data_IF_439092287598
#
_entry.id   IF_439092287598
#
_cell.length_a   1.000
_cell.length_b   1.000
_cell.length_c   1.000
_cell.angle_alpha   90.00
_cell.angle_beta   90.00
_cell.angle_gamma   90.00
#
_symmetry.space_group_name_H-M   'P 1'
#
loop_
_entity.id
_entity.type
_entity.pdbx_description
1 polymer ?
#
# COMPACT_ATOMS: atom_id res chain seq x y z
N UNK A 1 6.87 18.03 -4.96
CA UNK A 1 6.95 17.42 -3.96
C UNK A 1 5.64 16.18 -4.60
N UNK A 2 6.24 15.05 -4.65
CA UNK A 2 5.07 13.82 -5.26
C UNK A 2 4.33 13.52 -4.17
N UNK A 3 2.92 13.25 -4.76
CA UNK A 3 1.60 12.50 -4.08
C UNK A 3 2.18 11.41 -3.37
N UNK A 4 1.49 11.38 -1.95
CA UNK A 4 1.71 9.94 -1.24
C UNK A 4 1.52 8.69 -2.18
N UNK A 5 0.68 8.95 -2.80
CA UNK A 5 0.31 7.45 -3.92
C UNK A 5 0.97 7.39 -4.66
N UNK A 6 1.65 8.47 -5.01
CA UNK A 6 2.58 7.92 -5.86
C UNK A 6 4.08 6.89 -5.67
N UNK A 7 4.38 7.85 -4.14
CA UNK A 7 5.55 7.30 -3.41
C UNK A 7 5.15 5.61 -3.08
N UNK A 8 3.94 5.76 -2.31
CA UNK A 8 3.74 4.15 -2.08
C UNK A 8 3.39 3.34 -3.09
N UNK A 9 3.02 3.81 -4.05
CA UNK A 9 3.14 2.71 -5.52
C UNK A 9 4.32 2.73 -6.16
N UNK A 10 5.46 3.32 -6.09
CA UNK A 10 6.66 3.42 -6.45
C UNK A 10 7.47 2.06 -5.34
N UNK A 11 7.14 2.18 -4.44
CA UNK A 11 7.36 1.79 -3.09
C UNK A 11 6.93 0.47 -3.45
N UNK A 12 6.05 0.05 -3.35
CA UNK A 12 5.35 -1.49 -3.15
C UNK A 12 6.06 -1.73 -4.56
N UNK A 13 6.31 -1.55 -5.67
CA UNK A 13 7.23 -2.05 -6.79
C UNK A 13 8.30 -2.61 -6.68
N UNK A 14 8.94 -2.35 -5.52
CA UNK A 14 10.12 -2.62 -4.76
C UNK A 14 10.03 -4.27 -4.18
N UNK A 15 8.97 -4.43 -4.05
CA UNK A 15 8.14 -5.68 -2.96
C UNK A 15 9.26 -6.86 -3.44
N UNK A 16 9.40 -7.78 -3.07
CA UNK A 16 10.02 -8.73 -3.82
C UNK A 16 9.28 -9.95 -3.97
N UNK A 17 8.17 -10.03 -3.15
CA UNK A 17 6.76 -10.89 -3.41
C UNK A 17 5.89 -10.67 -4.57
N UNK A 18 6.19 -9.48 -5.19
CA UNK A 18 4.95 -9.26 -6.50
C UNK A 18 5.72 -10.31 -7.65
N UNK A 19 4.93 -10.45 -8.44
CA UNK A 19 5.41 -12.21 -8.95
C UNK A 19 5.85 -11.16 -10.29
N UNK A 20 7.26 -11.40 -10.87
CA UNK A 20 8.00 -10.79 -11.49
C UNK A 20 7.38 -11.19 -12.77
N UNK A 21 6.56 -11.10 -13.70
CA UNK A 21 6.14 -11.01 -15.08
C UNK A 21 7.20 -11.24 -16.23
N UNK A 22 7.34 -12.23 -16.69
CA UNK A 22 8.50 -12.48 -17.79
C UNK A 22 8.49 -11.56 -18.49
N UNK A 23 8.18 -10.06 -18.90
CA UNK A 23 8.68 -8.82 -19.39
C UNK A 23 8.36 -7.57 -18.13
N UNK A 24 8.57 -7.80 -16.93
CA UNK A 24 7.82 -6.95 -16.16
C UNK A 24 7.27 -6.39 -15.29
N UNK A 25 6.78 -6.20 -14.11
CA UNK A 25 5.66 -5.81 -13.42
C UNK A 25 4.70 -4.67 -14.17
N UNK A 26 3.64 -5.51 -14.88
CA UNK A 26 2.49 -4.48 -15.70
C UNK A 26 1.97 -3.66 -14.90
N UNK A 27 2.78 -2.48 -14.41
CA UNK A 27 2.02 -1.69 -13.58
C UNK A 27 1.32 -1.61 -12.61
N UNK A 28 1.40 -1.48 -11.71
CA UNK A 28 0.53 -1.27 -10.67
C UNK A 28 -0.41 -0.10 -11.08
N UNK A 29 -1.93 -0.15 -10.90
CA UNK A 29 -2.70 0.93 -11.26
C UNK A 29 -2.74 1.87 -9.61
N UNK A 30 -3.76 2.95 -10.18
CA UNK A 30 -4.15 4.13 -9.04
C UNK A 30 -5.26 4.29 -9.32
N UNK A 31 -6.29 3.90 -8.45
CA UNK A 31 -7.51 3.94 -8.03
C UNK A 31 -8.45 3.15 -9.43
N UNK A 32 -7.88 2.87 -10.04
CA UNK A 32 -7.90 1.51 -11.40
C UNK A 32 -7.47 0.40 -11.37
N UNK A 33 -8.13 -0.62 -11.10
CA UNK A 33 -7.76 -2.11 -11.13
C UNK A 33 -7.81 -2.86 -12.15
N UNK A 34 -6.88 -3.57 -13.25
CA UNK A 34 -6.93 -4.16 -14.40
C UNK A 34 -8.32 -4.64 -14.23
N UNK A 35 -9.43 -5.03 -16.08
CA UNK A 35 -9.86 -6.20 -16.47
C UNK A 35 -9.14 -7.20 -16.22
N UNK A 36 -8.43 -7.27 -16.80
CA UNK A 36 -7.51 -8.80 -16.35
C UNK A 36 -6.86 -9.05 -15.25
N UNK A 37 -7.23 -10.56 -15.16
CA UNK A 37 -6.73 -11.25 -13.95
C UNK A 37 -4.98 -11.72 -13.73
N UNK A 38 -4.53 -11.08 -12.37
CA UNK A 38 -2.97 -10.67 -12.38
C UNK A 38 -2.88 -9.17 -12.30
N UNK A 39 -3.72 -8.68 -11.88
CA UNK A 39 -3.51 -6.91 -12.31
C UNK A 39 -3.12 -6.41 -9.98
N UNK A 40 -2.67 -5.25 -10.44
CA UNK A 40 -2.60 -4.71 -9.24
C UNK A 40 -3.15 -3.42 -9.37
N UNK A 41 -3.47 -3.17 -7.56
CA UNK A 41 -3.84 -0.99 -7.78
C UNK A 41 -3.11 -1.31 -6.41
N UNK A 42 -2.98 0.31 -6.03
CA UNK A 42 -3.08 0.95 -4.86
C UNK A 42 -4.05 2.17 -4.93
N UNK A 43 -5.04 2.00 -4.03
CA UNK A 43 -6.23 3.19 -4.08
C UNK A 43 -5.63 3.72 -2.58
N UNK A 44 -6.21 5.46 -2.76
CA UNK A 44 -6.44 6.41 -1.36
C UNK A 44 -7.55 5.31 -0.61
N UNK A 45 -7.83 5.57 1.08
CA UNK A 45 -8.38 5.12 1.59
C UNK A 45 -8.58 6.16 2.93
N UNK A 46 -9.56 6.63 3.18
CA UNK A 46 -10.03 7.53 4.06
C UNK A 46 -9.39 7.35 5.25
N UNK A 47 -8.98 8.12 6.05
CA UNK A 47 -8.48 8.42 6.94
C UNK A 47 -8.32 9.32 8.36
N UNK A 48 -8.27 9.22 9.33
CA UNK A 48 -8.32 10.73 10.29
C UNK A 48 -6.37 10.92 10.26
N UNK A 49 -5.93 12.26 9.13
CA UNK A 49 -4.41 12.62 8.75
C UNK A 49 -3.60 12.58 9.31
N UNK A 50 -4.20 13.48 10.69
CA UNK A 50 -3.22 14.03 11.81
C UNK A 50 -3.16 12.47 12.93
N UNK A 51 -1.81 12.40 13.01
CA UNK A 51 -2.07 11.14 14.43
C UNK A 51 -2.32 11.90 15.74
N UNK A 52 -1.04 13.13 15.48
CA UNK A 52 -0.49 13.82 16.70
C UNK A 52 0.11 15.45 16.26
N UNK A 53 -0.26 16.40 16.76
CA UNK A 53 0.99 17.78 16.47
C UNK A 53 1.12 17.88 17.91
N UNK A 54 2.74 18.54 17.30
CA UNK A 54 3.68 18.93 18.39
C UNK A 54 3.65 20.50 18.63
N UNK A 55 3.76 21.40 20.01
CA UNK A 55 3.52 22.13 20.68
C UNK A 55 4.19 23.29 19.46
N UNK A 56 5.29 22.89 18.77
CA UNK A 56 5.54 23.70 17.69
C UNK A 56 5.60 23.52 16.44
N UNK A 57 4.08 23.17 16.32
CA UNK A 57 3.40 22.78 14.92
C UNK A 57 3.78 21.36 14.43
N UNK A 58 4.52 20.82 14.29
CA UNK A 58 5.12 19.80 14.18
C UNK A 58 4.44 18.84 13.95
N UNK A 59 3.83 17.66 12.84
CA UNK A 59 2.98 16.57 13.26
C UNK A 59 3.49 15.45 12.54
N UNK A 60 2.81 14.48 13.66
CA UNK A 60 3.28 12.83 12.85
C UNK A 60 1.57 13.12 12.10
N UNK A 61 1.79 12.23 10.64
CA UNK A 61 0.56 12.42 10.09
C UNK A 61 0.46 10.95 9.46
N UNK A 62 -0.75 10.74 8.45
CA UNK A 62 -0.86 9.08 8.27
C UNK A 62 -1.38 9.13 6.95
N UNK A 63 -1.16 8.34 6.14
CA UNK A 63 -1.65 8.21 4.32
C UNK A 63 -2.12 6.65 4.64
N UNK A 64 -3.84 6.74 4.37
CA UNK A 64 -4.06 5.11 4.80
C UNK A 64 -4.39 4.92 3.04
N UNK A 65 -4.14 3.72 2.62
CA UNK A 65 -4.49 2.98 1.32
C UNK A 65 -4.76 1.60 1.21
N UNK A 66 -5.07 1.01 0.26
CA UNK A 66 -5.25 -0.11 -0.08
C UNK A 66 -4.45 -0.59 -1.17
N UNK A 67 -3.75 -1.92 -1.00
CA UNK A 67 -3.02 -2.37 -1.95
C UNK A 67 -4.26 -4.05 -2.19
N UNK A 68 -4.61 -3.90 -3.68
CA UNK A 68 -5.72 -4.75 -4.04
C UNK A 68 -4.98 -5.42 -5.36
N UNK A 69 -5.90 -6.71 -6.07
CA UNK A 69 -5.07 -7.59 -6.97
C UNK A 69 -6.44 -8.09 -7.39
N UNK A 70 -6.74 -8.48 -8.69
CA UNK A 70 -7.61 -9.14 -9.49
C UNK A 70 -6.80 -10.51 -9.21
N UNK A 71 -7.43 -11.50 -9.07
CA UNK A 71 -6.92 -12.83 -9.16
C UNK A 71 -7.29 -13.83 -9.43
N UNK A 72 -7.24 -15.33 -10.11
CA UNK A 72 -7.91 -16.40 -10.22
C UNK A 72 -8.91 -16.91 -8.82
N UNK A 73 -10.15 -17.54 -9.14
CA UNK A 73 -10.80 -17.67 -7.85
C UNK A 73 -11.58 -18.52 -8.03
N UNK A 74 -12.00 -19.68 -7.57
CA UNK A 74 -12.11 -20.94 -7.49
C UNK A 74 -12.54 -21.97 -6.30
N UNK A 75 -12.93 -23.21 -6.47
CA UNK A 75 -13.72 -23.83 -5.41
C UNK A 75 -12.71 -24.59 -5.12
N UNK A 76 -11.39 -24.63 -5.69
CA UNK A 76 -10.64 -25.39 -5.05
C UNK A 76 -9.66 -24.18 -3.90
N UNK A 77 -9.33 -24.46 -2.89
CA UNK A 77 -8.84 -23.87 -1.93
C UNK A 77 -7.38 -23.09 -1.87
N UNK A 78 -6.82 -23.73 -2.91
CA UNK A 78 -5.19 -23.65 -3.23
C UNK A 78 -5.13 -22.71 -3.48
N UNK A 79 -5.52 -22.18 -4.43
CA UNK A 79 -5.66 -20.62 -5.01
C UNK A 79 -5.77 -19.74 -4.57
N UNK A 80 -6.54 -19.75 -3.39
CA UNK A 80 -7.41 -18.86 -2.29
C UNK A 80 -6.41 -18.60 -1.36
N UNK A 81 -5.78 -19.70 -1.06
CA UNK A 81 -4.83 -19.82 0.00
C UNK A 81 -3.51 -19.27 -0.40
N UNK A 82 -2.89 -19.22 -1.61
CA UNK A 82 -2.04 -18.83 -2.34
C UNK A 82 -2.32 -16.80 -2.07
N UNK A 83 -3.49 -17.24 -3.05
CA UNK A 83 -4.02 -15.16 -2.79
C UNK A 83 -3.64 -14.41 -1.71
N UNK A 84 -4.26 -15.48 -0.43
CA UNK A 84 -4.17 -14.32 0.88
C UNK A 84 -2.75 -14.75 1.24
N UNK A 85 -1.98 -16.03 1.25
CA UNK A 85 -0.39 -15.86 1.91
C UNK A 85 0.46 -14.93 0.74
N UNK A 86 0.23 -15.04 -0.14
CA UNK A 86 1.12 -13.18 -1.16
C UNK A 86 0.50 -12.05 -0.19
N UNK A 87 -0.54 -11.73 0.21
CA UNK A 87 -0.95 -10.87 0.93
C UNK A 87 -0.14 -10.53 2.56
N UNK A 88 0.25 -12.09 3.15
CA UNK A 88 0.60 -12.22 4.46
C UNK A 88 2.19 -11.93 4.55
N UNK A 89 3.03 -12.37 3.09
CA UNK A 89 4.26 -12.12 2.97
C UNK A 89 4.37 -10.46 2.72
N UNK A 90 3.84 -9.60 1.79
CA UNK A 90 3.52 -8.32 1.36
C UNK A 90 3.25 -7.85 2.81
N UNK A 91 2.33 -8.13 4.09
CA UNK A 91 2.51 -7.21 5.57
C UNK A 91 3.98 -7.16 5.82
N UNK A 92 4.22 -8.85 6.09
CA UNK A 92 5.73 -9.01 6.93
C UNK A 92 6.61 -8.21 6.03
N UNK A 93 6.95 -7.89 4.74
CA UNK A 93 7.36 -7.17 4.43
C UNK A 93 7.76 -5.62 4.32
N UNK A 94 6.45 -4.99 4.51
CA UNK A 94 6.10 -3.66 4.67
C UNK A 94 6.66 -3.45 6.43
N UNK A 95 6.62 -4.44 6.96
CA UNK A 95 6.89 -4.58 8.79
C UNK A 95 8.69 -4.68 8.63
N UNK A 96 9.14 -5.33 7.61
CA UNK A 96 10.55 -5.30 7.97
C UNK A 96 11.42 -4.66 7.32
N UNK A 97 10.70 -3.81 6.29
CA UNK A 97 11.13 -2.43 5.31
C UNK A 97 10.76 -1.30 6.57
N UNK A 98 9.89 -1.26 7.48
CA UNK A 98 9.68 -0.47 8.47
C UNK A 98 10.99 -0.48 10.14
N UNK A 99 10.77 -1.96 9.96
CA UNK A 99 12.18 -2.25 10.85
C UNK A 99 13.61 -1.63 11.00
N UNK A 100 14.04 -1.82 9.40
CA UNK A 100 15.38 -2.00 8.74
C UNK A 100 15.52 -0.48 8.57
N UNK A 101 14.19 0.86 8.45
CA UNK A 101 14.45 1.90 8.11
C UNK A 101 14.57 2.18 6.70
N UNK A 102 13.98 1.59 6.17
CA UNK A 102 14.37 0.78 4.29
C UNK A 102 12.52 1.43 3.96
N UNK A 103 12.28 2.76 4.46
CA UNK A 103 11.19 2.86 3.99
C UNK A 103 11.37 4.31 2.75
N UNK A 104 10.05 4.91 2.09
CA UNK A 104 10.02 5.43 0.64
C UNK A 104 10.74 6.98 0.99
N UNK A 105 11.48 7.98 0.48
CA UNK A 105 11.24 8.98 0.38
C UNK A 105 10.59 9.78 -0.07
N UNK A 106 10.04 10.49 0.98
CA UNK A 106 8.68 11.23 0.69
C UNK A 106 8.82 12.77 0.33
N UNK A 107 10.06 13.36 0.03
CA UNK A 107 10.52 14.38 -0.23
C UNK A 107 10.17 15.31 0.06
N UNK A 108 10.81 17.01 0.29
CA UNK A 108 10.75 18.28 1.21
C UNK A 108 11.65 17.79 2.56
N UNK A 109 10.77 17.96 3.50
CA UNK A 109 11.27 17.97 5.12
C UNK A 109 10.54 16.34 6.02
N UNK A 110 9.62 16.19 4.62
CA UNK A 110 8.84 14.86 5.58
C UNK A 110 9.76 13.49 5.54
N UNK A 111 9.51 13.03 6.81
CA UNK A 111 10.27 11.76 7.02
C UNK A 111 9.30 10.32 7.51
N UNK A 112 9.42 9.14 6.51
CA UNK A 112 8.75 8.42 6.87
C UNK A 112 8.74 7.66 7.86
N UNK A 113 7.76 7.33 8.52
CA UNK A 113 8.26 6.60 10.08
C UNK A 113 7.64 5.35 10.14
N UNK A 114 6.75 4.63 9.51
CA UNK A 114 5.94 3.56 9.28
C UNK A 114 5.84 3.23 8.05
N UNK A 115 5.58 1.69 7.67
CA UNK A 115 4.10 1.33 6.70
C UNK A 115 4.25 0.09 6.95
N UNK A 116 2.59 0.13 7.27
CA UNK A 116 2.24 -1.08 8.41
C UNK A 116 1.27 -1.56 7.43
N UNK A 117 0.64 -3.12 7.41
CA UNK A 117 -1.34 -3.92 7.52
C UNK A 117 -1.51 -3.00 8.69
N UNK A 118 -2.63 -2.68 8.67
CA UNK A 118 -3.90 -2.32 9.77
C UNK A 118 -4.82 -3.17 9.60
N UNK A 119 -5.52 -3.89 8.43
CA UNK A 119 -6.22 -5.27 8.36
C UNK A 119 -5.15 -6.14 7.87
N UNK A 120 -5.87 -7.68 8.13
CA UNK A 120 -5.37 -8.76 7.51
C UNK A 120 -5.84 -8.71 6.19
N UNK A 121 -5.45 -9.65 5.13
CA UNK A 121 -5.95 -9.86 3.88
C UNK A 121 -7.20 -10.22 4.15
N UNK A 122 -7.93 -10.30 2.98
CA UNK A 122 -9.34 -10.61 2.79
C UNK A 122 -9.78 -10.61 1.21
N UNK A 123 -10.75 -11.50 1.04
CA UNK A 123 -11.62 -11.56 -0.03
C UNK A 123 -12.94 -10.22 -0.14
N UNK A 124 -12.63 -9.05 -1.35
CA UNK A 124 -13.45 -8.38 -1.23
C UNK A 124 -14.82 -8.29 -1.69
N UNK A 125 -14.32 -8.66 -3.26
CA UNK A 125 -15.29 -9.14 -4.07
C UNK A 125 -15.00 -10.26 -5.07
N UNK A 126 -16.51 -10.88 -5.77
CA UNK A 126 -16.00 -12.13 -6.47
C UNK A 126 -16.45 -11.14 -7.94
N UNK A 127 -16.21 -11.77 -9.31
CA UNK A 127 -17.05 -11.76 -10.06
C UNK A 127 -18.12 -12.04 -10.49
N UNK A 128 -19.09 -12.03 -11.58
CA UNK A 128 -20.33 -12.89 -10.83
C UNK A 128 -20.24 -14.14 -11.69
N UNK A 129 -18.98 -14.65 -12.50
CA UNK A 129 -18.76 -15.79 -13.15
C UNK A 129 -18.10 -16.49 -12.28
N UNK A 130 -17.52 -16.13 -11.00
CA UNK A 130 -16.65 -16.81 -10.08
C UNK A 130 -15.97 -17.81 -10.45
N UNK A 131 -14.83 -16.89 -11.00
CA UNK A 131 -13.74 -17.01 -11.58
C UNK A 131 -12.51 -16.21 -11.41
N UNK A 132 -13.14 -15.23 -11.07
CA UNK A 132 -11.71 -14.35 -10.46
C UNK A 132 -12.68 -13.38 -9.41
N UNK A 133 -11.56 -12.71 -8.19
CA UNK A 133 -11.94 -12.26 -7.03
C UNK A 133 -10.88 -11.07 -7.02
N UNK A 134 -11.55 -10.23 -5.89
CA UNK A 134 -10.53 -9.15 -5.69
C UNK A 134 -10.11 -9.26 -4.47
N UNK A 135 -8.81 -10.01 -4.51
CA UNK A 135 -8.24 -9.79 -2.81
C UNK A 135 -7.77 -8.49 -2.56
N UNK A 136 -7.55 -7.96 -1.39
CA UNK A 136 -6.61 -6.99 -0.88
C UNK A 136 -6.31 -6.82 0.85
N UNK A 137 -5.23 -5.96 0.78
CA UNK A 137 -4.71 -5.80 2.17
C UNK A 137 -5.40 -3.62 2.75
N UNK A 138 -5.33 -3.73 3.57
CA UNK A 138 -5.55 -2.57 4.09
C UNK A 138 -4.32 -1.79 4.79
N UNK A 139 -3.47 -0.50 4.73
CA UNK A 139 -2.18 0.04 4.86
C UNK A 139 -2.27 1.19 5.87
N UNK A 140 -0.87 1.80 6.15
CA UNK A 140 -0.82 3.20 6.59
C UNK A 140 0.25 3.62 6.95
N UNK A 141 0.47 4.79 5.92
CA UNK A 141 1.90 5.24 6.07
C UNK A 141 2.09 6.16 6.89
N UNK A 142 2.88 6.20 7.94
CA UNK A 142 2.70 6.68 9.12
C UNK A 142 4.81 7.94 8.84
N UNK A 143 4.21 8.52 8.73
CA UNK A 143 5.24 10.23 8.68
C UNK A 143 5.34 11.44 9.73
N UNK A 144 6.11 11.98 10.03
CA UNK A 144 6.83 13.15 10.09
C UNK A 144 6.63 14.19 9.04
N UNK A 145 6.09 15.46 9.40
CA UNK A 145 6.15 16.69 9.15
C UNK A 145 6.11 17.89 9.38
N UNK A 146 7.45 18.47 9.55
CA UNK A 146 7.78 19.80 10.24
C UNK A 146 6.36 20.72 9.98
N UNK A 147 6.75 21.65 11.37
CA UNK A 147 5.45 22.90 10.74
C UNK A 147 5.98 23.84 9.56
N UNK A 148 4.99 24.15 8.96
CA UNK A 148 5.07 25.52 8.12
C UNK A 148 6.20 26.22 8.17
N UNK A 149 7.02 26.37 7.42
CA UNK A 149 8.06 27.81 7.85
C UNK A 149 7.24 28.91 7.58
N UNK A 150 7.52 30.00 8.66
CA UNK A 150 6.55 31.09 8.70
C UNK A 150 7.42 31.87 7.75
N UNK A 151 6.99 32.47 6.97
CA UNK A 151 7.80 33.71 5.59
C UNK A 151 8.30 34.99 6.78
N UNK A 152 9.11 35.31 7.07
CA UNK A 152 9.57 36.54 7.74
C UNK A 152 9.51 36.24 9.24
N UNK A 153 10.37 35.50 9.82
CA UNK A 153 10.78 35.86 11.65
C UNK A 153 12.02 35.51 11.28
#
# INVERSE_FOLDING_TARGET
MKPLIEVVRDFIKTCPYLPEFESGVKQIGVDFLGEDPETYVVESMPVDPVVKTYVNGDAEKQFGFIFASKEYYGRDAIINIENLGFYDNFALWLTQQTMFRKLPDLGGERTALSMEATLTPYLFDVDPDASVARYQIQCVLKYFEPAPEQPGM
#
